data_IF_076919965857
#
_entry.id   IF_076919965857
#
_cell.length_a   1.000
_cell.length_b   1.000
_cell.length_c   1.000
_cell.angle_alpha   90.00
_cell.angle_beta   90.00
_cell.angle_gamma   90.00
#
_symmetry.space_group_name_H-M   'P 1'
#
loop_
_entity.id
_entity.type
_entity.pdbx_description
1 polymer ?
#
# COMPACT_ATOMS: atom_id res chain seq x y z
N UNK A 1 -16.85 -21.05 15.12
CA UNK A 1 -17.61 -19.91 15.75
C UNK A 1 -17.37 -19.45 16.85
N UNK A 2 -16.75 -18.41 17.40
CA UNK A 2 -16.89 -18.52 18.74
C UNK A 2 -18.18 -17.71 19.25
N UNK A 3 -18.30 -18.04 20.63
CA UNK A 3 -19.72 -17.88 21.21
C UNK A 3 -20.02 -16.42 20.60
N UNK A 4 -21.45 -15.87 20.82
CA UNK A 4 -21.64 -14.33 20.69
C UNK A 4 -21.38 -13.64 21.99
N UNK A 5 -20.57 -12.14 21.31
CA UNK A 5 -20.27 -11.04 22.45
C UNK A 5 -21.64 -10.54 22.33
N UNK A 6 -21.50 -10.43 23.30
CA UNK A 6 -22.73 -9.31 23.78
C UNK A 6 -21.90 -8.25 24.58
N UNK A 7 -22.31 -6.78 24.33
CA UNK A 7 -21.82 -5.75 24.34
C UNK A 7 -22.96 -4.29 24.18
N UNK A 8 -22.84 -3.45 25.81
CA UNK A 8 -23.53 -2.26 25.20
C UNK A 8 -22.40 -1.01 24.33
N UNK A 9 -23.26 -0.58 22.89
CA UNK A 9 -22.17 0.60 22.47
C UNK A 9 -21.72 1.50 23.44
N UNK A 10 -20.79 1.66 23.93
CA UNK A 10 -20.18 3.03 24.49
C UNK A 10 -20.54 4.43 23.82
N UNK A 11 -20.72 5.31 24.81
CA UNK A 11 -21.59 6.84 24.35
C UNK A 11 -20.89 7.28 23.41
N UNK A 12 -19.00 7.29 23.83
CA UNK A 12 -18.41 7.95 22.66
C UNK A 12 -18.45 7.52 21.00
N UNK A 13 -19.13 6.47 21.00
CA UNK A 13 -19.34 5.84 19.43
C UNK A 13 -21.22 6.08 19.18
N UNK A 14 -21.80 6.77 19.90
CA UNK A 14 -23.18 7.18 19.61
C UNK A 14 -22.97 8.14 17.98
N UNK A 15 -23.92 7.89 17.19
CA UNK A 15 -24.18 8.64 15.90
C UNK A 15 -22.65 7.89 15.17
N UNK A 16 -22.41 7.30 15.36
CA UNK A 16 -20.73 6.81 14.45
C UNK A 16 -21.87 5.49 13.72
N UNK A 17 -21.46 5.12 12.10
CA UNK A 17 -21.69 3.95 11.34
C UNK A 17 -21.34 2.59 12.03
N UNK A 18 -22.20 1.95 12.05
CA UNK A 18 -22.06 0.69 12.55
C UNK A 18 -20.70 0.06 11.48
N UNK A 19 -20.14 0.14 10.89
CA UNK A 19 -18.95 -0.43 10.14
C UNK A 19 -17.72 0.15 10.64
N UNK A 20 -17.82 1.28 11.27
CA UNK A 20 -17.28 1.92 12.13
C UNK A 20 -16.93 1.70 13.27
N UNK A 21 -18.16 1.38 14.09
CA UNK A 21 -18.27 1.42 15.83
C UNK A 21 -17.09 -0.14 15.97
N UNK A 22 -17.60 -1.03 15.44
CA UNK A 22 -17.11 -2.27 15.10
C UNK A 22 -15.47 -2.69 14.99
N UNK A 23 -15.07 -1.73 13.64
CA UNK A 23 -13.73 -1.65 13.48
C UNK A 23 -12.95 -0.66 14.94
N UNK A 24 -13.70 -0.01 15.69
CA UNK A 24 -13.05 0.72 16.55
C UNK A 24 -12.96 -0.19 17.86
N UNK A 25 -13.97 -1.08 17.96
CA UNK A 25 -14.14 -1.91 19.63
C UNK A 25 -13.43 -3.06 19.41
N UNK A 26 -13.17 -3.98 17.85
CA UNK A 26 -12.89 -4.78 17.83
C UNK A 26 -11.62 -5.19 17.27
N UNK A 27 -10.85 -4.06 17.42
CA UNK A 27 -9.69 -3.85 15.57
C UNK A 27 -9.61 -4.23 14.61
N UNK A 28 -10.78 -4.59 14.22
CA UNK A 28 -11.47 -4.69 12.99
C UNK A 28 -10.69 -3.56 11.63
N UNK A 29 -10.41 -4.81 10.52
CA UNK A 29 -10.75 -3.32 9.11
C UNK A 29 -12.31 -3.44 8.97
N UNK A 30 -12.12 -1.92 8.19
CA UNK A 30 -14.02 -2.00 8.08
C UNK A 30 -14.40 -2.62 7.41
N UNK A 31 -13.97 -2.77 6.40
CA UNK A 31 -13.96 -4.81 5.39
C UNK A 31 -14.15 -5.36 5.99
N UNK A 32 -13.88 -5.76 7.19
CA UNK A 32 -13.86 -7.19 8.12
C UNK A 32 -14.92 -7.16 8.71
N UNK A 33 -15.29 -5.32 9.06
CA UNK A 33 -16.78 -5.17 10.27
C UNK A 33 -17.88 -5.31 9.52
N UNK A 34 -17.59 -4.94 7.72
CA UNK A 34 -18.80 -4.78 7.09
C UNK A 34 -19.07 -6.34 6.79
N UNK A 35 -17.90 -6.99 6.03
CA UNK A 35 -18.42 -8.65 6.08
C UNK A 35 -18.79 -9.74 6.94
N UNK A 36 -18.75 -9.15 8.39
CA UNK A 36 -19.20 -9.53 9.45
C UNK A 36 -21.21 -9.20 9.48
N UNK A 37 -21.19 -7.69 9.24
CA UNK A 37 -22.40 -7.48 9.22
C UNK A 37 -23.12 -8.10 7.94
N UNK A 38 -22.89 -7.89 6.82
CA UNK A 38 -23.45 -8.78 5.60
C UNK A 38 -23.60 -10.22 5.91
N UNK A 39 -22.72 -11.00 6.19
CA UNK A 39 -23.20 -11.99 6.78
C UNK A 39 -23.83 -12.30 8.97
N UNK A 40 -24.46 -11.65 8.71
CA UNK A 40 -25.50 -11.87 9.54
C UNK A 40 -24.70 -11.76 10.91
N UNK A 41 -23.18 -12.43 11.32
CA UNK A 41 -22.93 -12.07 12.47
C UNK A 41 -23.10 -11.49 13.62
N UNK A 42 -23.77 -10.04 13.19
CA UNK A 42 -23.78 -9.25 14.17
C UNK A 42 -25.43 -8.28 14.09
N UNK A 43 -25.55 -8.46 15.81
CA UNK A 43 -27.12 -8.03 15.85
C UNK A 43 -26.92 -6.72 16.49
N UNK A 44 -28.24 -5.70 16.43
CA UNK A 44 -28.05 -4.67 17.12
C UNK A 44 -29.23 -4.51 17.72
N UNK A 45 -29.42 -4.47 19.54
CA UNK A 45 -30.81 -4.86 19.91
C UNK A 45 -32.04 -6.16 19.47
N UNK A 46 -31.21 -7.12 19.00
CA UNK A 46 -32.19 -8.15 18.66
C UNK A 46 -32.11 -8.12 16.58
N UNK A 47 -31.95 -7.16 16.14
CA UNK A 47 -32.21 -6.63 14.56
C UNK A 47 -30.92 -6.80 14.07
N UNK A 48 -31.11 -7.63 12.74
CA UNK A 48 -29.71 -7.68 11.51
C UNK A 48 -29.78 -6.13 11.08
N UNK A 49 -28.58 -5.47 11.33
CA UNK A 49 -28.68 -4.11 11.25
C UNK A 49 -28.08 -4.14 9.24
N UNK A 50 -27.99 -2.78 8.68
CA UNK A 50 -26.90 -2.72 7.95
C UNK A 50 -26.00 -1.49 7.73
N UNK A 51 -25.05 -1.64 7.47
CA UNK A 51 -23.43 -2.11 7.33
C UNK A 51 -23.41 0.01 7.72
N UNK A 52 -24.43 0.57 7.24
CA UNK A 52 -24.12 1.74 7.58
C UNK A 52 -25.07 2.56 8.23
N UNK A 53 -25.45 1.86 8.97
CA UNK A 53 -26.62 1.90 10.10
C UNK A 53 -25.78 2.91 11.48
N UNK A 54 -26.49 3.73 11.59
CA UNK A 54 -25.91 4.38 13.02
C UNK A 54 -26.01 4.00 14.33
N UNK A 55 -25.62 3.88 14.97
CA UNK A 55 -25.44 2.91 16.20
C UNK A 55 -25.90 4.32 17.33
N UNK A 56 -26.47 3.91 18.42
CA UNK A 56 -26.92 4.78 19.42
C UNK A 56 -25.66 4.26 20.90
N UNK A 57 -25.47 5.09 21.77
CA UNK A 57 -25.34 4.54 22.84
C UNK A 57 -26.38 3.92 23.93
N UNK A 58 -25.77 2.78 24.48
CA UNK A 58 -26.28 2.18 25.32
C UNK A 58 -26.86 0.80 24.11
N UNK A 59 -27.31 0.92 22.99
CA UNK A 59 -27.37 -0.30 22.05
C UNK A 59 -26.93 -1.50 22.43
N UNK A 60 -27.59 -2.79 22.32
CA UNK A 60 -27.27 -4.02 22.46
C UNK A 60 -26.68 -4.14 21.37
N UNK A 61 -24.78 -4.38 21.07
CA UNK A 61 -24.37 -5.49 19.66
C UNK A 61 -24.22 -6.94 20.44
N UNK A 62 -24.89 -7.87 20.04
CA UNK A 62 -24.52 -8.99 20.05
C UNK A 62 -23.17 -9.55 18.87
N UNK A 63 -22.22 -10.18 18.59
CA UNK A 63 -21.36 -9.71 17.81
C UNK A 63 -20.78 -11.62 17.83
N UNK A 64 -21.08 -12.21 16.41
CA UNK A 64 -20.29 -13.42 16.41
C UNK A 64 -18.54 -12.98 15.82
N UNK A 65 -17.52 -13.16 16.62
CA UNK A 65 -16.63 -13.17 15.77
C UNK A 65 -15.94 -14.45 14.96
N UNK A 66 -15.63 -14.82 13.90
CA UNK A 66 -14.66 -15.53 13.65
C UNK A 66 -13.51 -15.97 14.49
N UNK A 67 -13.28 -17.58 14.52
CA UNK A 67 -11.75 -17.98 14.86
C UNK A 67 -10.81 -17.17 14.36
N UNK A 68 -9.81 -16.56 15.44
CA UNK A 68 -9.22 -16.08 14.21
C UNK A 68 -7.89 -17.19 13.54
N UNK A 69 -8.50 -16.63 12.79
CA UNK A 69 -7.15 -17.26 11.49
C UNK A 69 -5.66 -17.53 12.31
N UNK A 70 -5.35 -18.56 12.45
CA UNK A 70 -3.65 -18.78 12.58
C UNK A 70 -2.86 -17.85 11.40
N UNK A 71 -2.26 -17.07 12.09
CA UNK A 71 -1.44 -16.28 11.42
C UNK A 71 -0.63 -17.63 10.09
N UNK A 72 -0.69 -16.91 9.23
CA UNK A 72 0.04 -17.99 8.19
C UNK A 72 1.49 -18.05 8.29
N UNK A 73 1.30 -19.53 8.13
CA UNK A 73 3.46 -20.12 9.13
C UNK A 73 4.16 -18.75 7.96
N UNK A 74 4.89 -18.37 8.80
CA UNK A 74 6.34 -17.00 8.36
C UNK A 74 7.04 -18.04 7.25
N UNK A 75 6.94 -17.53 5.98
CA UNK A 75 7.36 -18.36 4.82
C UNK A 75 8.10 -17.65 4.53
N UNK A 76 9.88 -17.98 4.02
CA UNK A 76 10.55 -17.19 3.63
C UNK A 76 10.20 -16.73 2.27
N UNK A 77 10.68 -15.81 2.04
CA UNK A 77 10.47 -14.60 0.68
C UNK A 77 11.75 -14.63 -0.09
N UNK A 78 11.95 -15.18 -1.37
CA UNK A 78 13.15 -15.02 -2.39
C UNK A 78 13.54 -13.72 -2.83
N UNK A 79 14.56 -12.97 -2.50
CA UNK A 79 14.94 -12.02 -2.58
C UNK A 79 14.78 -10.97 -1.96
N UNK A 80 13.67 -10.83 -1.01
CA UNK A 80 13.83 -9.93 0.15
C UNK A 80 14.36 -9.71 0.80
N UNK A 81 15.61 -8.52 0.89
CA UNK A 81 16.76 -8.15 1.51
C UNK A 81 16.61 -7.42 2.79
N UNK A 82 17.28 -7.21 3.84
CA UNK A 82 16.89 -6.36 4.75
C UNK A 82 18.38 -5.55 5.03
N UNK A 83 18.09 -3.90 4.62
CA UNK A 83 18.56 -2.81 3.99
C UNK A 83 18.94 -2.56 5.87
N UNK A 84 18.40 -2.17 6.68
CA UNK A 84 18.14 -1.83 8.22
C UNK A 84 17.79 -2.82 9.04
N UNK A 85 17.86 -2.96 10.20
CA UNK A 85 17.57 -3.76 11.62
C UNK A 85 17.64 -2.53 12.79
N UNK A 86 16.90 -1.99 13.50
CA UNK A 86 17.07 -2.16 15.01
C UNK A 86 15.72 -2.71 15.79
N UNK A 87 15.65 -1.60 17.02
CA UNK A 87 14.70 -3.06 17.62
C UNK A 87 12.94 -1.94 17.22
N UNK A 88 13.21 -0.70 16.89
CA UNK A 88 11.92 -0.24 16.67
C UNK A 88 11.61 -0.56 14.83
N UNK A 89 12.27 -0.66 13.98
CA UNK A 89 12.10 -0.80 12.94
C UNK A 89 12.50 -1.84 12.05
N UNK A 90 12.53 -2.44 10.97
CA UNK A 90 12.64 -3.36 9.65
C UNK A 90 12.42 -2.53 8.26
N UNK A 91 13.96 -2.11 7.85
CA UNK A 91 13.76 -1.37 6.25
C UNK A 91 14.16 -2.93 5.45
N UNK A 92 12.99 -3.22 3.98
CA UNK A 92 14.02 -4.04 3.54
C UNK A 92 13.20 -3.69 1.80
N UNK A 93 14.30 -4.19 1.28
CA UNK A 93 14.62 -3.99 -0.06
C UNK A 93 13.32 -5.03 -0.67
N UNK A 94 12.06 -4.74 -1.32
CA UNK A 94 10.90 -5.36 -1.59
C UNK A 94 10.95 -5.84 -3.25
N UNK A 95 11.41 -7.31 -3.01
CA UNK A 95 11.50 -8.03 -4.32
C UNK A 95 10.04 -7.65 -5.56
N UNK A 96 9.92 -7.98 -6.32
CA UNK A 96 8.70 -8.38 -7.42
C UNK A 96 7.94 -9.78 -7.59
N UNK A 97 6.53 -9.19 -7.19
CA UNK A 97 5.83 -10.37 -7.26
C UNK A 97 5.72 -10.68 -5.77
N UNK A 98 5.36 -9.80 -4.56
CA UNK A 98 5.84 -9.80 -3.49
C UNK A 98 4.34 -8.75 -3.39
N UNK A 99 3.63 -9.40 -2.27
CA UNK A 99 2.71 -8.32 -1.96
C UNK A 99 3.07 -7.62 -0.63
N UNK A 100 2.65 -6.57 -0.04
CA UNK A 100 3.21 -5.94 1.58
C UNK A 100 2.51 -6.81 2.77
N UNK A 101 1.35 -6.87 2.71
CA UNK A 101 0.60 -8.12 3.74
C UNK A 101 -1.02 -8.85 2.86
N UNK A 102 -1.49 -9.87 3.57
CA UNK A 102 -1.97 -10.71 2.69
C UNK A 102 -3.50 -9.78 3.01
N UNK A 103 -4.16 -9.97 1.27
CA UNK A 103 -5.44 -9.40 1.18
C UNK A 103 -6.32 -9.98 0.26
N UNK A 104 -7.63 -9.82 -0.15
CA UNK A 104 -8.00 -10.75 -0.76
C UNK A 104 -7.82 -11.02 -2.10
N UNK A 105 -8.05 -12.29 -2.76
CA UNK A 105 -7.66 -12.89 -4.15
C UNK A 105 -5.84 -12.70 -4.17
N UNK A 106 -5.09 -12.60 -3.07
CA UNK A 106 -3.82 -12.78 -2.99
C UNK A 106 -3.31 -13.83 -2.39
N UNK A 107 -2.75 -14.43 -2.79
CA UNK A 107 -2.39 -16.03 -2.46
C UNK A 107 -1.02 -16.24 -2.12
N UNK A 108 -0.14 -14.96 -3.20
CA UNK A 108 1.41 -15.56 -2.95
C UNK A 108 2.15 -15.15 -1.97
N UNK A 109 3.19 -14.39 -2.25
CA UNK A 109 4.56 -13.89 -0.83
C UNK A 109 4.22 -12.79 -0.48
N UNK A 110 4.25 -12.60 1.04
CA UNK A 110 4.35 -11.40 1.18
C UNK A 110 5.40 -10.54 2.55
N UNK A 111 5.50 -9.52 2.38
CA UNK A 111 6.46 -9.05 3.03
C UNK A 111 6.30 -9.46 4.54
N UNK A 112 5.21 -8.86 5.58
CA UNK A 112 4.74 -9.25 6.73
C UNK A 112 5.46 -10.85 6.87
N UNK A 113 4.92 -11.74 5.95
CA UNK A 113 5.40 -13.25 5.98
C UNK A 113 7.30 -13.55 6.35
N UNK A 114 7.57 -12.81 5.13
CA UNK A 114 8.53 -12.46 4.59
C UNK A 114 9.59 -12.61 5.74
N UNK A 115 9.39 -11.32 6.60
CA UNK A 115 9.97 -10.35 7.78
C UNK A 115 9.73 -11.44 8.70
N UNK A 116 8.78 -12.00 9.09
CA UNK A 116 8.47 -13.05 10.47
C UNK A 116 9.80 -14.46 9.91
N UNK A 117 9.61 -14.32 9.07
CA UNK A 117 10.52 -16.19 8.51
C UNK A 117 11.63 -15.50 8.59
N UNK A 118 11.82 -14.53 8.78
CA UNK A 118 13.46 -13.99 9.18
C UNK A 118 13.89 -14.05 10.91
N UNK A 119 12.93 -14.25 11.24
CA UNK A 119 12.50 -13.62 12.62
C UNK A 119 12.27 -12.85 13.98
N UNK A 120 12.30 -11.31 12.77
CA UNK A 120 11.95 -10.17 13.27
C UNK A 120 10.78 -10.31 13.78
N UNK A 121 10.23 -9.77 14.73
CA UNK A 121 8.94 -9.36 15.91
C UNK A 121 8.49 -7.69 14.40
N UNK A 122 7.28 -8.13 14.73
CA UNK A 122 6.17 -7.10 13.82
C UNK A 122 5.61 -6.44 14.95
N UNK A 123 4.98 -5.27 14.98
CA UNK A 123 3.90 -4.41 16.13
C UNK A 123 3.13 -5.22 15.81
N UNK A 124 1.84 -5.33 16.99
CA UNK A 124 0.55 -6.43 16.29
C UNK A 124 -0.31 -4.88 16.33
N UNK A 125 0.07 -3.64 16.34
CA UNK A 125 -0.72 -2.39 16.15
C UNK A 125 -1.25 -2.45 14.50
N UNK A 126 -2.48 -2.16 14.19
CA UNK A 126 -3.17 -2.24 12.88
C UNK A 126 -4.18 -3.30 12.61
N UNK A 127 -5.15 -3.33 11.65
CA UNK A 127 -5.40 -4.54 11.10
C UNK A 127 -4.75 -6.03 11.47
N UNK A 128 -5.27 -7.46 11.73
CA UNK A 128 -4.79 -8.35 11.73
C UNK A 128 -3.87 -8.93 10.62
N UNK A 129 -4.43 -8.65 9.65
CA UNK A 129 -3.54 -8.54 8.34
C UNK A 129 -2.94 -8.21 7.77
N UNK A 130 -2.81 -7.06 8.28
CA UNK A 130 -1.78 -5.50 8.09
C UNK A 130 -0.63 -4.79 9.50
N UNK A 131 -0.83 -6.09 10.39
CA UNK A 131 0.00 -5.43 11.65
C UNK A 131 1.31 -4.79 11.51
N UNK A 132 2.03 -3.55 11.95
CA UNK A 132 3.07 -3.20 11.37
C UNK A 132 3.35 -2.80 10.10
N UNK A 133 2.56 -2.63 9.72
CA UNK A 133 2.48 -2.12 8.40
C UNK A 133 1.93 -0.63 8.11
N UNK A 134 2.85 0.20 8.19
CA UNK A 134 2.49 1.45 7.87
C UNK A 134 2.22 2.06 6.46
N UNK A 135 2.89 1.66 5.40
CA UNK A 135 2.85 1.74 4.00
C UNK A 135 3.05 0.79 3.27
N UNK A 136 2.60 1.04 1.99
CA UNK A 136 2.48 -0.16 1.03
C UNK A 136 2.90 0.13 -0.58
N UNK A 137 3.66 -0.94 -0.94
CA UNK A 137 4.17 -1.12 -2.28
C UNK A 137 2.91 -1.80 -3.49
N UNK A 138 2.91 -1.55 -4.49
CA UNK A 138 1.88 -2.67 -5.05
C UNK A 138 3.28 -3.91 -5.41
N UNK A 139 2.36 -5.51 -5.36
CA UNK A 139 3.36 -6.35 -5.71
C UNK A 139 4.02 -6.36 -6.89
N UNK A 140 3.71 -5.55 -7.91
CA UNK A 140 4.90 -5.13 -9.27
C UNK A 140 5.77 -4.08 -9.39
N UNK A 141 5.76 -3.41 -7.93
CA UNK A 141 6.15 -2.54 -7.64
C UNK A 141 7.71 -3.11 -6.58
N UNK A 142 9.18 -2.60 -6.60
CA UNK A 142 10.07 -3.21 -6.16
C UNK A 142 10.41 -2.14 -4.70
N UNK A 143 11.33 -2.20 -4.29
CA UNK A 143 12.36 -1.40 -3.39
C UNK A 143 12.54 -1.07 -2.07
N UNK A 144 12.57 -0.09 -1.63
CA UNK A 144 12.39 -0.25 0.14
C UNK A 144 11.01 0.63 0.31
N UNK A 145 11.11 -0.44 1.59
CA UNK A 145 10.24 -0.11 2.50
C UNK A 145 10.23 -1.02 3.80
N UNK A 146 9.26 0.00 5.11
CA UNK A 146 9.71 0.14 5.93
C UNK A 146 8.46 -1.11 6.91
N UNK A 147 8.90 -1.79 7.81
CA UNK A 147 7.98 -2.41 8.68
C UNK A 147 8.08 -1.92 10.50
N UNK A 148 7.13 -1.60 10.98
CA UNK A 148 7.28 -1.09 12.58
C UNK A 148 7.25 -2.52 13.21
N UNK A 149 8.45 -2.27 14.07
CA UNK A 149 9.11 -3.87 15.01
C UNK A 149 7.97 -3.07 16.55
N UNK A 150 7.99 -2.13 17.15
CA UNK A 150 7.50 -1.61 18.11
C UNK A 150 6.53 -0.92 17.86
N UNK A 151 5.46 -1.16 18.87
CA UNK A 151 4.14 -0.27 18.90
C UNK A 151 4.49 1.12 19.08
N UNK A 152 5.64 1.19 19.18
CA UNK A 152 6.00 2.91 19.54
C UNK A 152 6.41 3.10 18.35
N UNK A 153 7.02 2.36 17.46
CA UNK A 153 7.13 2.59 15.83
C UNK A 153 6.08 3.08 15.23
N UNK A 154 5.24 1.90 15.35
CA UNK A 154 3.92 1.98 14.37
C UNK A 154 3.31 3.52 14.73
N UNK A 155 2.92 3.67 15.96
CA UNK A 155 2.43 5.16 16.09
C UNK A 155 2.95 6.03 15.57
N UNK A 156 4.07 6.35 15.98
CA UNK A 156 4.76 7.90 15.80
C UNK A 156 4.90 7.67 13.83
N UNK A 157 5.31 6.50 13.21
CA UNK A 157 5.77 6.40 11.68
C UNK A 157 3.84 6.79 11.25
N UNK A 158 3.44 5.55 11.56
CA UNK A 158 1.75 6.26 11.08
C UNK A 158 1.56 7.66 11.70
N UNK A 159 1.93 8.27 12.50
CA UNK A 159 1.43 9.82 12.38
C UNK A 159 2.25 10.55 11.08
N UNK A 160 3.40 10.23 11.27
CA UNK A 160 4.64 10.68 9.87
C UNK A 160 3.62 10.74 8.51
N UNK A 161 3.17 9.43 8.60
CA UNK A 161 2.81 9.22 6.91
C UNK A 161 2.08 9.86 6.84
N UNK A 162 0.85 9.90 8.15
CA UNK A 162 -0.42 10.95 7.65
C UNK A 162 -0.26 12.07 7.54
N UNK A 163 1.17 12.76 8.19
CA UNK A 163 1.33 14.12 8.65
C UNK A 163 2.11 14.37 6.74
N UNK A 164 1.97 13.61 6.40
CA UNK A 164 3.05 13.71 5.12
C UNK A 164 4.71 14.23 4.69
N UNK A 165 5.21 13.85 5.99
CA UNK A 165 7.10 13.85 6.68
C UNK A 165 7.64 13.08 6.19
N UNK A 166 7.04 12.02 6.05
CA UNK A 166 7.96 11.09 4.86
C UNK A 166 8.37 11.05 3.39
N UNK A 167 9.58 11.36 3.60
CA UNK A 167 9.92 11.67 1.69
C UNK A 167 10.57 10.01 1.22
N UNK A 168 9.11 10.25 -0.11
CA UNK A 168 9.47 9.22 -0.78
C UNK A 168 9.74 9.40 -2.13
N UNK A 169 10.84 8.86 -2.68
CA UNK A 169 11.03 8.78 -3.88
C UNK A 169 11.14 7.54 -4.80
N UNK A 170 10.84 7.95 -6.13
CA UNK A 170 10.42 6.77 -7.07
C UNK A 170 11.42 6.97 -8.05
N UNK A 171 11.75 6.05 -8.61
CA UNK A 171 12.08 6.00 -10.18
C UNK A 171 11.12 5.62 -11.12
N UNK A 172 11.06 5.79 -12.20
CA UNK A 172 9.97 5.61 -12.84
C UNK A 172 10.29 5.69 -14.74
N UNK A 173 10.15 4.76 -15.60
CA UNK A 173 10.05 4.60 -16.72
C UNK A 173 8.72 4.38 -16.98
N UNK A 174 8.71 5.94 -17.70
CA UNK A 174 7.16 6.21 -18.66
C UNK A 174 7.37 5.98 -20.22
N UNK A 175 6.29 5.77 -21.04
CA UNK A 175 6.51 6.02 -22.43
C UNK A 175 6.31 7.46 -22.81
N UNK A 176 6.93 7.52 -24.16
CA UNK A 176 7.48 8.90 -24.61
C UNK A 176 7.80 10.38 -23.30
N UNK A 177 7.72 11.33 -23.90
CA UNK A 177 8.52 12.50 -22.99
C UNK A 177 7.50 13.40 -22.70
N UNK A 178 6.98 13.19 -21.12
CA UNK A 178 6.33 14.48 -20.60
C UNK A 178 6.86 15.77 -20.97
N UNK A 179 5.77 16.85 -21.57
CA UNK A 179 5.94 17.97 -21.90
C UNK A 179 4.84 18.92 -20.60
N UNK A 180 4.89 19.51 -19.66
CA UNK A 180 6.42 20.01 -19.50
C UNK A 180 7.73 18.79 -18.93
N UNK A 181 8.65 18.70 -19.08
CA UNK A 181 9.89 17.66 -18.61
C UNK A 181 10.04 17.37 -17.02
N UNK A 182 9.26 18.62 -16.31
CA UNK A 182 8.99 18.83 -14.83
C UNK A 182 7.61 18.39 -14.69
N UNK A 183 7.19 18.41 -13.45
CA UNK A 183 5.85 18.72 -13.57
C UNK A 183 4.95 17.88 -11.69
N UNK A 184 3.87 18.94 -11.74
CA UNK A 184 2.40 17.95 -10.72
C UNK A 184 1.64 17.89 -11.33
N UNK A 185 1.15 16.88 -10.98
CA UNK A 185 -0.19 15.89 -11.21
C UNK A 185 -0.97 15.47 -9.79
N UNK A 186 -2.19 16.94 -10.27
CA UNK A 186 -2.77 16.93 -8.91
C UNK A 186 -4.46 16.38 -9.11
N UNK A 187 -4.52 15.06 -8.81
CA UNK A 187 -5.76 14.47 -9.36
C UNK A 187 -6.46 13.19 -8.61
N UNK A 188 -7.55 13.87 -8.18
CA UNK A 188 -7.99 12.26 -7.34
C UNK A 188 -7.74 10.90 -7.64
N UNK A 189 -7.63 10.10 -6.69
CA UNK A 189 -7.98 8.98 -7.28
C UNK A 189 -8.76 7.73 -6.47
N UNK A 190 -9.70 7.07 -7.24
CA UNK A 190 -10.48 5.80 -6.36
C UNK A 190 -10.73 4.98 -7.56
N UNK A 191 -11.51 3.96 -7.33
CA UNK A 191 -11.86 2.76 -7.95
C UNK A 191 -12.28 3.27 -9.34
N UNK A 192 -11.83 2.02 -10.42
CA UNK A 192 -12.35 2.84 -11.82
C UNK A 192 -13.48 2.48 -11.75
N UNK A 193 -14.69 3.45 -12.45
CA UNK A 193 -15.88 2.70 -12.13
C UNK A 193 -16.49 1.65 -13.06
N UNK A 194 -16.06 0.51 -13.88
CA UNK A 194 -16.31 0.05 -14.82
C UNK A 194 -14.55 -1.41 -14.54
N UNK A 195 -14.30 -1.07 -13.59
CA UNK A 195 -13.20 -2.25 -13.41
C UNK A 195 -12.98 -2.59 -11.83
N UNK A 196 -13.04 -3.72 -11.14
CA UNK A 196 -12.99 -3.57 -9.71
C UNK A 196 -11.36 -3.92 -9.33
N UNK A 197 -10.77 -4.15 -10.59
CA UNK A 197 -9.30 -4.67 -10.14
C UNK A 197 -8.19 -2.83 -10.59
N UNK A 198 -8.93 -2.09 -10.63
CA UNK A 198 -8.39 -0.88 -11.50
C UNK A 198 -8.38 -0.13 -10.52
N UNK A 199 -7.12 1.17 -10.38
CA UNK A 199 -7.94 2.63 -10.09
C UNK A 199 -7.67 3.84 -11.39
N UNK A 200 -8.88 5.16 -11.52
CA UNK A 200 -8.14 5.92 -12.24
C UNK A 200 -8.71 7.39 -11.18
N UNK A 201 -8.37 8.23 -11.90
CA UNK A 201 -8.74 9.69 -11.62
C UNK A 201 -10.57 9.52 -12.07
N UNK A 202 -10.66 10.44 -10.62
CA UNK A 202 -12.62 10.48 -10.68
C UNK A 202 -12.59 11.68 -9.42
N UNK A 203 -13.33 13.06 -9.90
CA UNK A 203 -13.70 13.74 -9.74
C UNK A 203 -14.02 13.56 -8.10
N UNK A 204 -14.75 12.30 -7.32
CA UNK A 204 -15.04 11.91 -6.45
C UNK A 204 -14.14 11.29 -5.80
N UNK A 205 -13.00 11.25 -6.21
CA UNK A 205 -11.79 10.37 -5.55
C UNK A 205 -10.94 10.98 -4.24
N UNK A 206 -9.95 10.82 -4.07
CA UNK A 206 -9.69 10.98 -2.85
C UNK A 206 -8.18 11.52 -3.17
N UNK A 207 -8.01 13.25 -3.06
CA UNK A 207 -6.75 13.70 -3.38
C UNK A 207 -5.36 13.20 -3.37
N UNK A 208 -5.21 13.45 -4.22
CA UNK A 208 -3.63 12.79 -4.89
C UNK A 208 -2.67 13.80 -5.78
N UNK A 209 -1.37 13.61 -5.34
CA UNK A 209 -0.43 14.38 -5.37
C UNK A 209 0.88 13.72 -6.21
N UNK A 210 1.41 13.74 -7.41
CA UNK A 210 2.70 13.57 -7.51
C UNK A 210 3.72 14.09 -8.24
N UNK A 211 4.66 14.71 -8.43
CA UNK A 211 5.66 15.08 -7.92
C UNK A 211 6.51 14.93 -9.28
N UNK A 212 7.01 15.19 -10.15
CA UNK A 212 7.92 14.73 -11.57
C UNK A 212 9.08 15.57 -12.08
N UNK A 213 10.41 14.82 -12.07
CA UNK A 213 11.22 15.59 -12.95
C UNK A 213 11.85 14.34 -14.13
N UNK A 214 12.21 14.68 -15.46
CA UNK A 214 12.77 13.96 -16.21
C UNK A 214 13.98 14.14 -15.93
N UNK A 215 15.24 13.11 -15.46
CA UNK A 215 16.00 12.80 -15.27
C UNK A 215 17.06 12.17 -16.56
N UNK A 216 16.34 11.28 -17.12
CA UNK A 216 16.86 10.71 -18.93
C UNK A 216 16.25 10.59 -19.98
N UNK A 217 15.90 10.96 -21.30
CA UNK A 217 14.74 10.97 -22.34
C UNK A 217 15.79 9.81 -23.05
N UNK A 218 15.29 9.09 -23.66
CA UNK A 218 15.42 8.19 -24.50
C UNK A 218 14.72 8.49 -25.66
N UNK A 219 14.62 7.78 -27.31
CA UNK A 219 14.21 7.63 -28.46
C UNK A 219 12.44 7.64 -28.00
N UNK A 220 12.05 6.48 -27.06
CA UNK A 220 11.02 6.23 -27.09
C UNK A 220 10.32 6.37 -25.66
N UNK A 221 11.03 6.79 -24.45
CA UNK A 221 10.78 6.68 -22.95
C UNK A 221 11.66 7.69 -22.52
N UNK A 222 10.82 8.19 -20.97
CA UNK A 222 11.71 9.08 -20.01
C UNK A 222 11.94 7.93 -18.75
N UNK A 223 12.82 8.20 -18.25
CA UNK A 223 13.15 8.08 -16.70
C UNK A 223 12.68 9.37 -15.95
N UNK A 224 12.21 8.54 -15.30
CA UNK A 224 11.85 9.99 -14.70
C UNK A 224 12.44 9.74 -12.71
N UNK A 225 12.40 10.53 -11.81
CA UNK A 225 12.28 10.68 -10.63
C UNK A 225 11.23 10.94 -10.28
N UNK A 226 10.53 10.25 -9.30
CA UNK A 226 8.66 10.65 -8.29
C UNK A 226 9.39 11.16 -6.96
N UNK A 227 8.71 12.25 -6.87
CA UNK A 227 8.44 12.62 -5.02
C UNK A 227 6.82 11.83 -5.23
N UNK A 228 6.49 11.70 -3.97
CA UNK A 228 5.16 11.74 -3.49
C UNK A 228 4.35 12.24 -2.37
N UNK A 229 3.89 12.78 -2.36
CA UNK A 229 3.07 13.86 -0.83
C UNK A 229 1.99 12.99 -0.84
N UNK A 230 1.15 12.02 -1.52
CA UNK A 230 -0.05 11.10 -1.07
C UNK A 230 0.67 10.17 -1.01
N UNK A 231 -0.17 8.79 -0.86
CA UNK A 231 0.39 7.46 -1.53
C UNK A 231 -1.06 6.90 -1.72
N UNK A 232 -2.16 6.74 -2.96
CA UNK A 232 -2.73 6.24 -3.24
C UNK A 232 -2.54 4.55 -3.87
N UNK A 233 -3.39 3.93 -3.90
CA UNK A 233 -3.36 2.35 -4.53
C UNK A 233 -3.06 2.93 -5.86
N UNK A 234 -1.90 2.19 -6.79
CA UNK A 234 -1.56 2.56 -7.75
C UNK A 234 -1.41 4.33 -8.44
N UNK A 235 -1.00 4.97 -7.50
CA UNK A 235 -0.96 6.35 -7.56
C UNK A 235 0.02 6.80 -8.80
N UNK A 236 1.14 6.50 -9.16
CA UNK A 236 2.22 6.74 -9.86
C UNK A 236 1.48 6.47 -11.25
N UNK A 237 1.00 5.23 -11.32
CA UNK A 237 0.42 4.44 -12.87
C UNK A 237 -0.53 5.10 -13.19
N UNK A 238 -1.26 5.17 -12.68
CA UNK A 238 -2.75 6.58 -12.74
C UNK A 238 -2.04 7.56 -12.99
N UNK A 239 -1.55 8.18 -12.63
CA UNK A 239 -1.16 9.72 -13.45
C UNK A 239 -0.26 9.92 -14.49
N UNK A 240 0.75 8.81 -14.10
CA UNK A 240 1.23 8.71 -15.31
C UNK A 240 0.58 8.39 -16.63
N UNK A 241 -0.78 7.40 -16.47
CA UNK A 241 -1.51 7.20 -17.86
C UNK A 241 -2.18 8.29 -17.85
N UNK A 242 -2.90 8.92 -16.60
CA UNK A 242 -3.93 10.32 -16.91
C UNK A 242 -3.13 11.34 -18.04
N UNK A 243 -1.47 11.36 -17.74
CA UNK A 243 -1.16 12.48 -18.74
C UNK A 243 -0.65 11.86 -19.97
N UNK A 244 -1.08 10.43 -20.32
CA UNK A 244 -0.85 9.77 -21.24
C UNK A 244 0.42 9.32 -21.55
N UNK A 245 1.38 9.04 -20.65
CA UNK A 245 2.63 8.50 -20.11
C UNK A 245 2.60 7.40 -19.17
N UNK A 246 2.42 6.54 -19.92
CA UNK A 246 1.70 5.18 -18.72
C UNK A 246 3.42 4.83 -18.39
N UNK A 247 3.51 3.94 -17.34
CA UNK A 247 4.86 3.34 -16.78
C UNK A 247 5.24 2.42 -17.77
N UNK A 248 6.29 2.14 -18.16
CA UNK A 248 6.76 1.21 -19.10
C UNK A 248 6.23 -0.11 -18.80
N UNK A 249 6.08 -1.33 -19.58
CA UNK A 249 5.73 -2.52 -18.96
C UNK A 249 4.43 -2.57 -18.50
N UNK A 250 3.43 -1.66 -18.03
CA UNK A 250 2.28 -1.73 -17.67
C UNK A 250 0.84 -1.88 -18.44
N UNK A 251 0.87 -3.10 -18.36
CA UNK A 251 -0.65 -3.42 -19.56
C UNK A 251 -2.17 -2.95 -18.66
N UNK A 252 -1.67 -2.80 -17.58
CA UNK A 252 -3.14 -2.43 -17.29
C UNK A 252 -3.60 -1.54 -16.83
N UNK A 253 -2.29 -0.13 -17.25
CA UNK A 253 -2.93 1.17 -17.20
C UNK A 253 -2.71 1.31 -18.90
N UNK A 254 -2.45 0.76 -20.12
CA UNK A 254 -2.43 1.08 -21.66
C UNK A 254 -0.73 1.35 -21.97
N UNK A 255 0.40 0.75 -21.28
CA UNK A 255 1.77 0.24 -21.72
C UNK A 255 1.39 -0.21 -23.22
N UNK A 256 2.66 0.33 -23.95
CA UNK A 256 2.37 -0.53 -25.51
C UNK A 256 3.10 -2.07 -25.20
N UNK A 257 2.63 -3.02 -25.36
CA UNK A 257 3.28 -4.65 -24.86
C UNK A 257 4.51 -4.59 -26.19
N UNK A 258 4.68 -4.03 -27.30
CA UNK A 258 5.82 -4.43 -27.84
C UNK A 258 6.71 -3.74 -27.23
N UNK A 259 6.67 -2.50 -26.96
CA UNK A 259 7.97 -1.49 -25.82
C UNK A 259 8.42 -2.81 -25.30
N UNK A 260 7.62 -2.71 -23.56
CA UNK A 260 8.04 -4.07 -22.72
C UNK A 260 8.35 -5.06 -23.58
N UNK A 261 8.07 -5.72 -24.02
CA UNK A 261 8.95 -7.12 -24.88
C UNK A 261 9.89 -6.58 -24.94
N UNK A 262 10.04 -5.68 -25.85
CA UNK A 262 11.77 -5.43 -26.39
C UNK A 262 12.95 -5.16 -25.26
N UNK A 263 12.29 -4.51 -23.85
CA UNK A 263 13.03 -4.68 -23.08
C UNK A 263 12.76 -5.27 -21.97
N UNK A 264 12.59 -6.59 -22.01
CA UNK A 264 12.16 -7.75 -21.74
C UNK A 264 11.71 -6.97 -19.96
N UNK A 265 10.23 -6.58 -20.06
CA UNK A 265 9.74 -6.12 -19.22
C UNK A 265 8.33 -7.03 -19.26
N UNK A 266 8.12 -7.63 -18.13
CA UNK A 266 6.59 -8.52 -17.73
C UNK A 266 6.25 -7.71 -16.68
N UNK A 267 6.65 -6.37 -16.12
CA UNK A 267 5.91 -5.73 -15.03
C UNK A 267 6.33 -3.76 -15.20
N UNK A 268 5.08 -3.57 -14.50
CA UNK A 268 5.77 -1.70 -14.70
C UNK A 268 6.99 -1.53 -14.22
N UNK A 269 8.01 -1.03 -14.98
CA UNK A 269 9.07 -0.25 -14.21
C UNK A 269 8.72 1.01 -13.71
N UNK A 270 8.24 0.81 -12.40
CA UNK A 270 8.15 1.49 -11.37
C UNK A 270 9.22 0.60 -9.97
N UNK A 271 10.09 1.80 -9.43
CA UNK A 271 10.73 0.84 -7.92
C UNK A 271 11.07 2.57 -7.07
N UNK A 272 10.76 2.21 -5.64
CA UNK A 272 10.31 2.92 -4.45
C UNK A 272 12.19 2.60 -4.36
N UNK A 273 12.73 3.89 -5.12
CA UNK A 273 14.21 4.27 -4.81
C UNK A 273 14.49 4.29 -3.30
N UNK A 274 13.49 5.36 -2.94
CA UNK A 274 14.19 5.92 -1.74
C UNK A 274 13.56 6.27 -0.56
N UNK A 275 13.45 5.90 0.80
CA UNK A 275 12.70 6.51 1.75
C UNK A 275 13.32 6.63 2.74
N UNK A 276 12.82 8.28 3.04
CA UNK A 276 13.43 9.32 4.18
C UNK A 276 12.70 9.79 5.52
N UNK A 277 12.99 9.58 6.58
CA UNK A 277 12.05 9.54 7.64
C UNK A 277 12.46 10.21 8.52
N UNK A 278 11.65 11.06 9.47
CA UNK A 278 12.68 10.76 11.48
C UNK A 278 12.00 9.56 11.75
N UNK A 279 13.21 8.81 12.28
CA UNK A 279 13.98 7.86 13.13
C UNK A 279 12.31 7.55 14.45
N UNK A 280 12.24 7.01 14.41
CA UNK A 280 10.53 6.68 15.87
C UNK A 280 11.35 6.46 17.10
N UNK A 281 12.62 6.34 17.51
CA UNK A 281 13.29 6.24 18.66
C UNK A 281 14.29 7.40 18.83
N UNK A 282 14.97 7.52 17.82
CA UNK A 282 15.86 8.65 17.74
C UNK A 282 16.00 10.18 17.48
N UNK A 283 14.44 10.39 16.67
CA UNK A 283 14.17 11.88 16.12
C UNK A 283 15.19 11.75 15.21
N UNK A 284 16.49 11.08 14.93
CA UNK A 284 17.27 11.99 14.23
C UNK A 284 16.52 11.30 12.35
N UNK A 285 16.94 11.95 11.29
CA UNK A 285 16.85 11.85 10.05
C UNK A 285 17.46 11.03 9.63
N UNK A 286 16.58 10.35 8.69
CA UNK A 286 17.44 8.43 8.40
C UNK A 286 16.79 8.56 6.48
N UNK A 287 17.57 8.07 5.91
CA UNK A 287 17.38 7.64 4.29
C UNK A 287 18.03 6.37 3.79
N UNK A 288 17.01 5.70 3.25
CA UNK A 288 17.44 4.15 2.76
C UNK A 288 17.40 4.21 1.29
N UNK A 289 18.35 3.94 0.57
CA UNK A 289 17.92 3.73 -0.61
C UNK A 289 17.81 2.25 -1.13
N UNK A 290 17.50 1.43 -2.06
CA UNK A 290 17.79 0.73 -2.92
C UNK A 290 18.42 0.44 -4.20
N UNK A 291 18.93 -0.05 -5.01
CA UNK A 291 19.34 -0.36 -6.10
C UNK A 291 18.33 -0.61 -7.24
N UNK A 292 18.18 -0.61 -8.22
CA UNK A 292 17.48 -0.76 -9.30
C UNK A 292 17.72 -2.45 -9.53
N UNK A 293 16.46 -3.57 -9.44
CA UNK A 293 16.22 -4.75 -9.80
C UNK A 293 17.16 -4.87 -11.12
N UNK A 294 17.33 -6.24 -11.26
CA UNK A 294 18.24 -6.21 -12.93
C UNK A 294 17.12 -6.29 -13.86
N UNK A 295 16.13 -6.58 -14.00
CA UNK A 295 15.20 -6.56 -14.67
C UNK A 295 15.05 -5.02 -15.49
N UNK A 296 14.92 -4.03 -14.27
CA UNK A 296 14.68 -2.36 -14.39
C UNK A 296 16.30 -1.57 -15.02
N UNK A 297 17.55 -2.80 -14.35
CA UNK A 297 18.52 -2.10 -15.05
C UNK A 297 19.20 -2.80 -16.22
N UNK A 298 18.49 -3.82 -16.77
CA UNK A 298 18.87 -4.02 -18.27
C UNK A 298 17.74 -3.50 -19.37
N UNK A 299 16.72 -2.90 -18.78
CA UNK A 299 15.79 -1.90 -19.65
C UNK A 299 16.86 -0.98 -19.92
N UNK A 300 16.74 -0.26 -18.76
CA UNK A 300 17.96 1.31 -19.12
C UNK A 300 18.75 0.75 -19.95
N UNK A 301 20.04 -0.58 -19.82
CA UNK A 301 21.34 -0.76 -20.31
C UNK A 301 20.63 -0.59 -22.12
N UNK A 302 19.23 -1.13 -22.53
CA UNK A 302 19.14 -1.39 -23.70
C UNK A 302 18.37 -0.47 -24.53
N UNK A 303 17.89 0.62 -23.53
CA UNK A 303 17.29 2.05 -24.22
C UNK A 303 18.83 3.19 -24.23
N UNK A 304 19.75 2.76 -23.51
CA UNK A 304 21.22 3.80 -23.60
C UNK A 304 22.01 3.35 -24.78
N UNK A 305 21.95 1.97 -25.16
CA UNK A 305 22.54 1.29 -26.26
C UNK A 305 21.75 1.77 -27.46
N UNK A 306 20.67 1.94 -27.52
CA UNK A 306 20.23 2.71 -28.82
C UNK A 306 19.89 4.08 -28.60
N UNK A 307 20.32 4.84 -27.92
CA UNK A 307 20.46 6.14 -27.93
C UNK A 307 21.87 6.63 -28.52
#
# INVERSE_FOLDING_TARGET
>A
MTAPRLLPVPEGLSGMRLDAALSRLFGLSRTAAARLIDGGAVLVDGSAPQRSERVHGGALLEVTLPEPEAPAPPTPVAGLTVLHDDDDIVVVDKPVGVAVHPSPGWTGPTVVAGVAAMGYRIATSGAAERQGVVHRLDAGTTGVMLVAKSEHAYSVLKRAFKARTVDKRYAALVQGHPDPSSGTVEAAIDRHPSSDYKFAVVASGRPSITHYDTVEAFRAASLLDIRLETGRTHQIRVHMAAIRHPCVGDLTYGADPALAKRLGLTRQWLHARELSFEHPATGLRVSYVSPYPGDLQHALDVLRDES
#
